data_IF_669833358755
#
_entry.id   IF_669833358755
#
_cell.length_a   1.000
_cell.length_b   1.000
_cell.length_c   1.000
_cell.angle_alpha   90.00
_cell.angle_beta   90.00
_cell.angle_gamma   90.00
#
_symmetry.space_group_name_H-M   'P 1'
#
loop_
_entity.id
_entity.type
_entity.pdbx_description
1 polymer ?
#
# COMPACT_ATOMS: atom_id res chain seq x y z
N UNK A 1 23.37 -22.91 42.30
CA UNK A 1 22.48 -22.04 42.71
C UNK A 1 22.24 -20.63 42.15
N UNK A 2 21.60 -20.13 41.39
CA UNK A 2 21.35 -18.91 40.52
C UNK A 2 20.85 -17.79 41.49
N UNK A 3 22.21 -16.76 41.80
CA UNK A 3 21.85 -15.36 41.75
C UNK A 3 21.23 -14.22 40.54
N UNK A 4 20.02 -14.10 40.14
CA UNK A 4 19.14 -13.56 39.57
C UNK A 4 18.99 -12.54 40.23
N UNK A 5 19.31 -11.16 39.08
CA UNK A 5 18.69 -9.63 39.87
C UNK A 5 19.16 -9.04 39.40
N UNK A 6 20.69 -8.94 39.13
CA UNK A 6 21.14 -7.36 38.68
C UNK A 6 20.40 -6.85 37.16
N UNK A 7 20.19 -5.66 37.27
CA UNK A 7 19.56 -5.41 35.72
C UNK A 7 20.80 -4.98 35.13
N UNK A 8 21.32 -5.84 34.37
CA UNK A 8 22.04 -5.26 33.00
C UNK A 8 21.93 -3.75 32.66
N UNK A 9 22.56 -2.77 32.78
CA UNK A 9 22.41 -1.46 32.19
C UNK A 9 22.51 -1.59 31.30
N UNK A 10 22.17 -1.60 30.37
CA UNK A 10 22.25 -1.88 28.49
C UNK A 10 22.37 -0.50 28.22
N UNK A 11 23.65 0.31 28.46
CA UNK A 11 24.01 1.63 27.65
C UNK A 11 24.61 1.37 25.93
N UNK A 12 23.59 1.45 25.47
CA UNK A 12 23.77 1.61 24.15
C UNK A 12 24.54 2.68 23.71
N UNK A 13 25.38 3.09 23.47
CA UNK A 13 26.24 4.21 23.14
C UNK A 13 26.49 3.84 21.64
N UNK A 14 25.20 4.31 21.11
CA UNK A 14 25.10 4.58 19.48
C UNK A 14 26.53 6.04 19.47
N UNK A 15 27.81 6.01 18.99
CA UNK A 15 28.70 6.97 18.71
C UNK A 15 28.25 7.45 17.05
N UNK A 16 27.20 8.08 16.61
CA UNK A 16 26.67 8.44 15.56
C UNK A 16 27.82 9.84 15.21
N UNK A 17 28.29 10.41 14.41
CA UNK A 17 28.82 11.40 13.66
C UNK A 17 28.23 11.88 12.62
N UNK A 18 27.20 12.49 12.21
CA UNK A 18 26.47 13.11 11.34
C UNK A 18 27.15 14.53 10.78
N UNK A 19 27.72 14.38 9.31
CA UNK A 19 28.34 16.02 9.07
C UNK A 19 27.14 16.38 7.56
N UNK A 20 26.19 17.56 7.92
CA UNK A 20 25.61 18.01 7.04
C UNK A 20 26.40 19.08 6.12
N UNK A 21 26.85 18.56 4.47
CA UNK A 21 27.06 19.04 3.32
C UNK A 21 25.83 19.96 3.06
N UNK A 22 26.46 21.57 2.77
CA UNK A 22 24.91 22.35 2.05
C UNK A 22 26.10 23.23 1.09
N UNK A 23 25.28 23.83 0.45
CA UNK A 23 26.03 24.64 -0.60
C UNK A 23 25.95 25.67 -0.04
N UNK A 24 27.21 26.56 0.55
CA UNK A 24 27.38 27.78 0.63
C UNK A 24 27.34 28.83 -0.62
N UNK A 25 26.37 29.21 -1.04
CA UNK A 25 26.23 30.22 -2.12
C UNK A 25 27.45 31.09 -2.55
N UNK A 26 28.68 30.95 -2.18
CA UNK A 26 29.78 31.14 -3.09
C UNK A 26 30.47 30.36 -3.82
N UNK A 27 30.80 31.37 -4.92
CA UNK A 27 31.05 30.80 -6.31
C UNK A 27 32.38 29.81 -6.42
N UNK A 28 32.10 29.16 -5.25
CA UNK A 28 33.57 27.71 -5.80
C UNK A 28 33.12 26.62 -6.38
N UNK A 29 34.11 26.02 -7.54
CA UNK A 29 33.73 24.97 -8.07
C UNK A 29 33.57 23.95 -7.70
N UNK A 30 33.66 23.14 -6.84
CA UNK A 30 34.18 21.98 -5.76
C UNK A 30 32.41 21.98 -5.75
N UNK A 31 31.86 20.75 -6.41
CA UNK A 31 30.37 19.95 -6.59
C UNK A 31 30.93 19.69 -5.01
N UNK A 32 29.81 19.48 -4.22
CA UNK A 32 29.48 18.66 -2.63
C UNK A 32 29.67 17.21 -3.31
N UNK A 33 29.07 16.63 -4.11
CA UNK A 33 29.49 15.58 -4.78
C UNK A 33 30.63 14.94 -4.78
N UNK A 34 31.19 15.76 -5.55
CA UNK A 34 33.10 15.62 -5.06
C UNK A 34 33.63 15.58 -4.01
N UNK A 35 33.29 16.26 -2.88
CA UNK A 35 33.70 15.80 -1.68
C UNK A 35 33.03 15.29 -0.94
N UNK A 36 32.05 14.74 -1.31
CA UNK A 36 31.49 13.45 -0.61
C UNK A 36 32.02 12.02 -0.98
N UNK A 37 32.54 12.38 -2.38
CA UNK A 37 33.26 11.09 -3.02
C UNK A 37 35.21 11.01 -2.10
N UNK A 38 35.46 11.87 -1.89
CA UNK A 38 36.55 12.56 -1.36
C UNK A 38 36.70 11.80 0.33
N UNK A 39 35.46 11.93 0.75
CA UNK A 39 35.16 11.67 2.25
C UNK A 39 35.38 10.11 2.59
N UNK A 40 34.37 9.41 1.33
CA UNK A 40 33.98 8.35 1.32
C UNK A 40 35.79 7.32 1.24
N UNK A 41 35.91 7.72 -0.22
CA UNK A 41 37.35 7.40 -0.48
C UNK A 41 38.52 7.35 0.53
N UNK A 42 38.46 8.66 1.40
CA UNK A 42 39.36 8.40 2.88
C UNK A 42 39.22 8.04 3.63
N UNK A 43 37.64 7.63 4.43
CA UNK A 43 37.26 6.39 4.71
C UNK A 43 37.73 4.99 4.66
N UNK A 44 37.37 4.69 3.55
CA UNK A 44 37.09 3.53 3.02
C UNK A 44 39.18 2.73 2.66
N UNK A 45 39.77 4.11 2.39
CA UNK A 45 40.93 3.45 2.61
C UNK A 45 41.36 3.98 4.08
N UNK A 46 41.19 3.71 4.90
CA UNK A 46 41.87 4.60 6.37
C UNK A 46 42.85 5.47 6.64
N UNK A 47 42.44 6.55 5.53
CA UNK A 47 43.51 7.59 5.38
C UNK A 47 42.61 8.85 6.01
N UNK A 48 41.50 8.72 6.57
CA UNK A 48 40.89 10.24 7.01
C UNK A 48 40.80 9.59 8.28
N UNK A 49 42.26 10.62 8.92
CA UNK A 49 42.48 10.59 10.46
C UNK A 49 41.66 12.28 10.69
N UNK A 50 40.54 11.97 11.66
CA UNK A 50 39.96 13.12 12.78
C UNK A 50 40.43 12.54 13.94
N UNK A 51 41.29 13.90 14.89
CA UNK A 51 41.48 13.55 16.02
C UNK A 51 40.60 14.12 16.73
N UNK A 52 39.39 13.72 17.93
CA UNK A 52 38.62 14.52 18.56
C UNK A 52 39.47 13.77 20.12
N UNK A 53 39.86 15.20 20.55
CA UNK A 53 40.01 15.32 22.14
C UNK A 53 41.38 14.40 21.94
N UNK A 54 42.59 14.57 21.66
CA UNK A 54 43.71 13.67 21.11
C UNK A 54 43.84 12.18 20.89
N UNK A 55 42.54 11.43 20.89
CA UNK A 55 42.43 10.89 20.20
C UNK A 55 41.75 10.36 18.75
N UNK A 56 42.74 9.74 17.78
CA UNK A 56 42.41 9.24 16.64
C UNK A 56 40.72 8.22 16.63
N UNK A 57 40.34 8.64 15.81
CA UNK A 57 38.57 8.17 15.85
C UNK A 57 38.70 7.06 14.62
N UNK A 58 38.81 6.39 15.40
CA UNK A 58 38.98 4.55 14.31
C UNK A 58 37.62 4.83 13.91
N UNK A 59 37.08 4.30 12.45
CA UNK A 59 36.01 4.71 11.64
C UNK A 59 35.59 2.84 10.93
N UNK A 60 34.84 2.39 11.01
CA UNK A 60 34.72 0.99 10.70
C UNK A 60 34.00 1.18 9.35
N UNK A 61 34.60 0.29 8.45
CA UNK A 61 34.08 0.70 7.13
C UNK A 61 32.98 0.61 6.40
N UNK A 62 32.67 -0.23 7.04
CA UNK A 62 30.99 -0.67 7.36
C UNK A 62 30.13 0.28 7.33
N UNK A 63 30.94 1.39 8.65
CA UNK A 63 29.46 2.05 8.98
C UNK A 63 29.50 3.44 8.23
N UNK A 64 29.61 3.56 7.07
CA UNK A 64 30.38 4.83 6.56
C UNK A 64 28.47 4.63 5.79
N UNK A 65 27.79 5.50 5.82
CA UNK A 65 26.38 5.76 4.83
C UNK A 65 26.11 7.72 4.25
N UNK A 66 26.76 7.57 3.18
CA UNK A 66 26.59 9.01 2.68
C UNK A 66 24.92 8.76 2.21
N UNK A 67 24.05 9.64 2.23
CA UNK A 67 22.80 10.07 1.96
C UNK A 67 23.05 11.08 1.47
N UNK A 68 22.10 10.93 -0.35
CA UNK A 68 22.08 12.54 -1.35
C UNK A 68 21.06 12.87 -0.77
N UNK A 69 20.56 13.60 -0.24
CA UNK A 69 19.13 14.60 -0.45
C UNK A 69 19.27 15.62 -1.34
N UNK A 70 18.32 14.83 -2.45
CA UNK A 70 18.05 15.90 -3.52
C UNK A 70 16.97 16.77 -2.94
N UNK A 71 16.71 18.03 -3.69
CA UNK A 71 15.71 18.46 -2.89
C UNK A 71 14.58 18.81 -4.48
N UNK A 72 14.74 18.17 -5.24
CA UNK A 72 13.65 17.67 -6.48
C UNK A 72 12.56 16.88 -5.88
N UNK A 73 10.99 17.30 -5.35
CA UNK A 73 10.32 16.18 -5.00
C UNK A 73 10.12 15.21 -6.71
N UNK A 74 10.03 14.00 -6.03
CA UNK A 74 9.73 12.56 -7.02
C UNK A 74 8.73 13.62 -7.93
N UNK A 75 8.86 13.18 -9.32
CA UNK A 75 8.41 14.03 -10.67
C UNK A 75 7.76 12.45 -10.62
N UNK A 76 6.50 12.26 -9.98
CA UNK A 76 5.31 10.86 -10.72
C UNK A 76 5.54 12.17 -12.06
N UNK A 77 5.59 11.49 -12.94
CA UNK A 77 5.66 11.49 -14.82
C UNK A 77 4.12 10.67 -14.44
N UNK A 78 2.83 11.17 -15.16
CA UNK A 78 2.12 10.68 -15.55
C UNK A 78 1.67 9.81 -16.79
N UNK A 79 3.27 9.38 -17.07
CA UNK A 79 3.98 8.90 -18.11
C UNK A 79 4.72 7.26 -17.76
N UNK A 80 4.74 7.19 -15.91
CA UNK A 80 5.04 6.05 -15.61
C UNK A 80 4.19 5.08 -14.95
N UNK A 81 3.15 5.01 -15.21
CA UNK A 81 2.01 4.21 -15.03
C UNK A 81 2.22 2.88 -16.34
N UNK A 82 3.52 1.91 -15.76
CA UNK A 82 3.51 1.12 -16.28
C UNK A 82 2.64 0.65 -17.23
N UNK A 83 2.39 0.21 -18.43
CA UNK A 83 1.89 -0.42 -19.25
C UNK A 83 0.87 -1.76 -18.57
N UNK A 84 1.61 -2.60 -17.93
CA UNK A 84 1.00 -3.42 -17.26
C UNK A 84 -0.10 -3.38 -16.30
N UNK A 85 0.02 -2.48 -15.30
CA UNK A 85 -0.21 -1.79 -14.24
C UNK A 85 -2.18 -1.31 -14.79
N UNK A 86 -1.64 -0.43 -16.19
CA UNK A 86 -2.74 0.44 -16.23
C UNK A 86 -4.17 -0.94 -17.41
N UNK A 87 -3.57 -2.20 -17.68
CA UNK A 87 -3.71 -2.99 -18.04
C UNK A 87 -5.08 -3.80 -17.03
N UNK A 88 -4.54 -4.27 -16.12
CA UNK A 88 -5.01 -4.50 -14.79
C UNK A 88 -6.05 -3.62 -14.40
N UNK A 89 -6.15 -2.52 -14.31
CA UNK A 89 -7.12 -1.83 -14.15
C UNK A 89 -8.31 -1.47 -15.31
N UNK A 90 -8.14 -1.58 -16.32
CA UNK A 90 -8.90 -1.92 -17.19
C UNK A 90 -10.12 -3.06 -16.93
N UNK A 91 -9.06 -4.13 -16.79
CA UNK A 91 -10.02 -5.50 -16.58
C UNK A 91 -10.66 -5.37 -15.72
N UNK A 92 -10.49 -4.96 -14.32
CA UNK A 92 -11.23 -4.54 -13.46
C UNK A 92 -12.38 -3.69 -13.58
N UNK A 93 -12.01 -2.56 -14.35
CA UNK A 93 -13.24 -1.81 -14.86
C UNK A 93 -14.23 -2.72 -15.52
N UNK A 94 -13.80 -3.38 -16.83
CA UNK A 94 -14.99 -4.01 -17.38
C UNK A 94 -15.61 -5.32 -16.43
N UNK A 95 -14.74 -6.02 -15.79
CA UNK A 95 -15.65 -7.05 -15.10
C UNK A 95 -16.68 -6.57 -14.15
N UNK A 96 -16.45 -5.39 -13.53
CA UNK A 96 -17.67 -4.39 -12.77
C UNK A 96 -18.72 -4.03 -13.76
N UNK A 97 -18.38 -3.26 -14.84
CA UNK A 97 -19.62 -3.17 -15.78
C UNK A 97 -20.31 -4.11 -16.34
N UNK A 98 -19.88 -5.38 -16.15
CA UNK A 98 -20.38 -6.92 -16.82
C UNK A 98 -21.07 -7.29 -15.62
N UNK A 99 -20.55 -7.33 -14.43
CA UNK A 99 -21.09 -7.93 -13.48
C UNK A 99 -22.57 -7.21 -13.29
N UNK A 100 -22.10 -5.77 -12.98
CA UNK A 100 -23.45 -4.89 -12.78
C UNK A 100 -24.15 -5.15 -13.58
N UNK A 101 -24.19 -5.14 -15.09
CA UNK A 101 -25.34 -5.51 -16.07
C UNK A 101 -25.88 -7.26 -15.76
N UNK A 102 -25.08 -7.95 -15.95
CA UNK A 102 -25.52 -9.33 -15.39
C UNK A 102 -26.45 -9.37 -14.01
N UNK A 103 -25.96 -8.78 -12.92
CA UNK A 103 -26.68 -8.74 -11.94
C UNK A 103 -28.07 -7.87 -12.36
N UNK A 104 -28.16 -6.62 -12.82
CA UNK A 104 -29.50 -6.44 -13.48
C UNK A 104 -30.39 -7.20 -13.88
N UNK A 105 -30.05 -7.86 -15.06
CA UNK A 105 -30.89 -8.64 -15.75
C UNK A 105 -31.26 -10.19 -15.11
N UNK A 106 -30.20 -10.52 -14.43
CA UNK A 106 -30.93 -11.67 -13.34
C UNK A 106 -32.14 -11.11 -12.25
N UNK A 107 -31.73 -10.06 -11.48
CA UNK A 107 -32.57 -9.09 -10.80
C UNK A 107 -33.49 -8.69 -11.27
N UNK A 108 -33.97 -8.21 -12.70
CA UNK A 108 -35.27 -7.67 -13.24
C UNK A 108 -36.27 -9.11 -13.40
N UNK A 109 -34.85 -10.20 -13.98
CA UNK A 109 -36.10 -12.02 -14.71
C UNK A 109 -36.56 -12.23 -13.46
N UNK A 110 -35.30 -12.73 -12.38
CA UNK A 110 -36.27 -12.79 -10.97
C UNK A 110 -37.58 -11.84 -10.19
N UNK A 111 -37.86 -11.05 -10.36
CA UNK A 111 -38.84 -10.30 -10.53
C UNK A 111 -39.89 -10.52 -11.10
N UNK A 112 -39.64 -10.71 -12.49
CA UNK A 112 -40.80 -11.27 -13.75
C UNK A 112 -41.20 -12.37 -13.49
N UNK A 113 -40.21 -13.65 -12.69
CA UNK A 113 -40.70 -14.93 -12.53
C UNK A 113 -41.60 -15.18 -11.17
N UNK A 114 -40.69 -14.17 -10.40
CA UNK A 114 -41.97 -14.09 -8.71
C UNK A 114 -43.15 -12.92 -8.95
N UNK A 115 -43.32 -12.73 -9.63
CA UNK A 115 -44.47 -11.80 -10.16
C UNK A 115 -45.63 -12.63 -11.24
N UNK A 116 -44.78 -13.49 -12.00
CA UNK A 116 -45.68 -14.71 -12.93
C UNK A 116 -46.22 -15.54 -11.76
N UNK A 117 -45.80 -16.56 -10.69
CA UNK A 117 -45.81 -17.20 -9.99
C UNK A 117 -47.05 -16.88 -8.68
N UNK A 118 -46.71 -15.94 -8.41
CA UNK A 118 -47.19 -15.05 -7.39
C UNK A 118 -48.92 -14.85 -8.00
N UNK A 119 -49.01 -14.19 -9.30
CA UNK A 119 -50.17 -14.56 -9.84
C UNK A 119 -51.11 -15.94 -10.50
N UNK A 120 -50.48 -16.85 -10.64
CA UNK A 120 -50.66 -18.47 -11.08
C UNK A 120 -51.16 -18.69 -9.42
N UNK A 121 -50.51 -18.42 -8.27
CA UNK A 121 -50.70 -19.00 -6.78
C UNK A 121 -51.86 -18.41 -6.71
N UNK A 122 -52.02 -17.43 -7.03
CA UNK A 122 -53.39 -16.67 -6.54
C UNK A 122 -54.79 -17.05 -7.32
N UNK A 123 -54.22 -17.12 -8.70
CA UNK A 123 -55.67 -17.48 -9.25
C UNK A 123 -56.08 -18.96 -9.61
N UNK A 124 -54.93 -20.02 -8.98
CA UNK A 124 -55.35 -20.95 -8.32
C UNK A 124 -56.06 -21.75 -7.28
N UNK A 125 -55.87 -20.49 -5.83
CA UNK A 125 -56.62 -20.92 -4.63
C UNK A 125 -57.45 -20.15 -5.10
N UNK A 126 -57.86 -19.20 -6.08
CA UNK A 126 -59.60 -18.52 -6.10
C UNK A 126 -59.93 -19.51 -6.71
N UNK A 127 -59.95 -20.37 -7.61
CA UNK A 127 -60.65 -21.16 -8.65
C UNK A 127 -61.30 -22.52 -7.37
N UNK A 128 -59.61 -23.16 -6.57
CA UNK A 128 -60.18 -24.04 -5.29
C UNK A 128 -61.34 -23.57 -4.71
N UNK A 129 -61.08 -22.46 -3.98
CA UNK A 129 -62.30 -21.58 -2.92
C UNK A 129 -63.49 -21.75 -3.95
N UNK A 130 -63.61 -20.86 -5.19
CA UNK A 130 -64.76 -20.73 -5.68
C UNK A 130 -65.74 -22.15 -5.97
N UNK A 131 -64.64 -23.47 -7.03
CA UNK A 131 -64.93 -24.84 -6.82
C UNK A 131 -65.73 -25.49 -5.37
N UNK A 132 -65.16 -25.33 -4.59
CA UNK A 132 -65.37 -25.61 -2.86
C UNK A 132 -66.72 -24.98 -2.28
N UNK A 133 -66.67 -24.17 -2.93
CA UNK A 133 -68.23 -23.03 -2.43
C UNK A 133 -69.47 -23.55 -3.34
N UNK A 134 -69.31 -24.01 -4.22
CA UNK A 134 -69.88 -23.99 -5.46
C UNK A 134 -70.35 -25.42 -4.84
N UNK A 135 -69.59 -26.60 -4.31
CA UNK A 135 -70.01 -28.05 -3.89
C UNK A 135 -70.59 -27.97 -2.71
N UNK A 136 -70.10 -26.68 -2.03
CA UNK A 136 -71.34 -26.57 -0.37
C UNK A 136 -72.34 -26.14 -0.74
N UNK A 137 -72.76 -24.97 -1.65
CA UNK A 137 -74.00 -24.59 -1.82
C UNK A 137 -74.48 -25.75 -2.65
N UNK A 138 -74.07 -26.91 -3.28
CA UNK A 138 -75.16 -27.71 -3.61
C UNK A 138 -75.38 -28.47 -2.37
N UNK A 139 -74.97 -28.66 -1.58
CA UNK A 139 -75.12 -29.49 -0.31
C UNK A 139 -76.33 -29.18 0.51
N UNK A 140 -77.22 -28.40 0.19
CA UNK A 140 -78.22 -27.86 0.82
C UNK A 140 -79.94 -28.30 0.52
#
# INVERSE_FOLDING_TARGET
YLSDGQPKQVHEISREICIRLGENGTKDPTDISTVAYYIERDLKMNKFTLEVDGKSLQVERESVQVWFFDNEPPRINMKTISPGFAAIIIIIALAMLTGIAVFVVVRRRAKEDRERIQFEVIEGQEMEEHHLAQRMGLAR
#
